data_IF_322614630763
#
_entry.id   IF_322614630763
#
_cell.length_a   1.000
_cell.length_b   1.000
_cell.length_c   1.000
_cell.angle_alpha   90.00
_cell.angle_beta   90.00
_cell.angle_gamma   90.00
#
_symmetry.space_group_name_H-M   'P 1'
#
loop_
_entity.id
_entity.type
_entity.pdbx_description
1 polymer ?
#
# COMPACT_ATOMS: atom_id res chain seq x y z
N UNK A 1 75.75 -27.79 -11.45
CA UNK A 1 74.66 -28.67 -12.00
C UNK A 1 73.96 -27.84 -10.81
N UNK A 2 72.67 -27.29 -10.84
CA UNK A 2 71.51 -26.34 -10.09
C UNK A 2 71.12 -27.73 -9.98
N UNK A 3 70.67 -27.62 -8.74
CA UNK A 3 69.42 -28.21 -7.51
C UNK A 3 68.77 -26.74 -6.94
N UNK A 4 67.70 -26.52 -7.48
CA UNK A 4 67.07 -25.21 -6.94
C UNK A 4 65.39 -26.03 -6.04
N UNK A 5 66.02 -26.03 -4.88
CA UNK A 5 64.90 -26.08 -4.05
C UNK A 5 63.92 -24.59 -3.56
N UNK A 6 62.26 -25.13 -4.08
CA UNK A 6 61.30 -24.15 -3.79
C UNK A 6 60.63 -24.48 -2.72
N UNK A 7 60.22 -23.56 -1.56
CA UNK A 7 59.21 -23.58 -0.99
C UNK A 7 57.78 -22.94 -1.01
N UNK A 8 57.00 -24.50 -1.02
CA UNK A 8 55.52 -23.53 -1.24
C UNK A 8 54.98 -23.34 0.15
N UNK A 9 54.73 -21.85 -0.23
CA UNK A 9 53.59 -20.98 0.93
C UNK A 9 52.60 -21.24 0.81
N UNK A 10 51.50 -22.19 1.57
CA UNK A 10 50.31 -22.45 1.73
C UNK A 10 49.73 -21.03 2.33
N UNK A 11 49.18 -19.91 1.99
CA UNK A 11 48.33 -18.93 2.50
C UNK A 11 47.20 -19.33 3.03
N UNK A 12 46.95 -19.61 3.99
CA UNK A 12 45.34 -19.66 3.93
C UNK A 12 44.50 -18.85 4.52
N UNK A 13 44.08 -17.88 3.25
CA UNK A 13 42.92 -17.22 3.87
C UNK A 13 42.10 -17.48 4.48
N UNK A 14 41.79 -17.12 6.07
CA UNK A 14 40.56 -17.43 6.72
C UNK A 14 39.87 -16.19 6.21
N UNK A 15 38.59 -16.61 5.60
CA UNK A 15 37.54 -15.50 5.65
C UNK A 15 37.02 -15.77 6.54
N UNK A 16 36.68 -14.38 7.39
CA UNK A 16 35.72 -14.46 7.90
C UNK A 16 34.54 -14.30 8.02
N UNK A 17 33.73 -15.16 7.75
CA UNK A 17 32.17 -14.84 7.40
C UNK A 17 31.13 -13.92 8.67
N UNK A 18 31.37 -12.34 8.31
CA UNK A 18 30.32 -11.46 8.73
C UNK A 18 29.14 -12.15 8.52
N UNK A 19 28.33 -12.62 9.58
CA UNK A 19 27.05 -13.42 9.44
C UNK A 19 26.40 -11.49 9.93
N UNK A 20 25.96 -10.60 8.65
CA UNK A 20 25.26 -9.58 8.94
C UNK A 20 23.93 -10.23 9.37
N UNK A 21 23.71 -10.20 10.64
CA UNK A 21 22.53 -10.12 11.14
C UNK A 21 21.80 -8.59 11.26
N UNK A 22 20.89 -9.04 10.16
CA UNK A 22 19.95 -8.14 10.17
C UNK A 22 18.63 -8.16 11.16
N UNK A 23 19.17 -7.06 12.52
CA UNK A 23 18.13 -7.07 13.00
C UNK A 23 16.40 -5.39 12.42
N UNK A 24 16.12 -6.80 11.80
CA UNK A 24 14.61 -6.19 11.78
C UNK A 24 14.11 -5.25 12.48
N UNK A 25 14.65 -3.77 13.43
CA UNK A 25 13.56 -3.44 13.93
C UNK A 25 12.05 -3.51 13.85
N UNK A 26 11.17 -3.95 14.55
CA UNK A 26 9.85 -4.24 14.85
C UNK A 26 9.59 -2.70 15.36
N UNK A 27 8.82 -2.12 14.17
CA UNK A 27 8.39 -1.35 14.53
C UNK A 27 6.65 -1.34 15.60
N UNK A 28 5.87 -0.42 16.25
CA UNK A 28 4.80 0.14 16.94
C UNK A 28 4.21 -0.08 15.93
N UNK A 29 2.96 -0.49 16.34
CA UNK A 29 1.77 -0.54 15.46
C UNK A 29 1.26 0.73 15.29
N UNK A 30 1.13 0.71 13.55
CA UNK A 30 0.66 1.90 12.74
C UNK A 30 2.24 2.90 12.23
N UNK A 31 3.37 2.04 12.93
CA UNK A 31 4.80 3.24 12.53
C UNK A 31 5.62 2.22 11.69
N UNK A 32 6.40 2.63 10.78
CA UNK A 32 7.00 2.03 10.11
C UNK A 32 8.54 2.97 9.61
N UNK A 33 9.74 2.59 8.91
CA UNK A 33 11.03 3.58 8.47
C UNK A 33 11.83 2.85 9.55
N UNK A 34 12.99 3.34 8.75
CA UNK A 34 14.48 2.91 10.20
C UNK A 34 14.80 3.00 11.48
N UNK A 35 13.68 4.11 11.77
CA UNK A 35 13.14 4.77 13.41
C UNK A 35 12.47 4.13 13.43
N UNK A 36 11.38 3.91 12.71
CA UNK A 36 9.72 3.88 13.58
C UNK A 36 8.89 4.86 14.15
N UNK A 37 9.13 5.96 13.11
CA UNK A 37 8.67 7.45 12.93
C UNK A 37 7.67 7.60 12.07
N UNK A 38 7.53 6.91 10.94
CA UNK A 38 6.94 7.43 10.06
C UNK A 38 5.57 6.66 10.38
N UNK A 39 4.11 7.41 10.31
CA UNK A 39 2.76 6.76 10.61
C UNK A 39 3.04 6.08 9.18
N UNK A 40 2.32 4.61 9.02
CA UNK A 40 2.01 3.76 7.92
C UNK A 40 1.31 4.56 7.00
N UNK A 41 0.03 4.71 7.78
CA UNK A 41 -1.26 5.77 6.02
C UNK A 41 -0.30 7.28 5.87
N UNK A 42 0.29 7.61 6.37
CA UNK A 42 0.86 9.01 5.31
C UNK A 42 1.20 8.63 4.09
N UNK A 43 1.94 7.45 3.01
CA UNK A 43 2.33 7.23 2.20
C UNK A 43 0.62 6.85 1.07
N UNK A 44 -0.37 7.00 2.14
CA UNK A 44 -1.69 7.20 1.09
C UNK A 44 -2.80 8.39 0.84
N UNK A 45 -1.88 9.27 2.16
CA UNK A 45 -2.76 10.29 2.23
C UNK A 45 -2.35 11.47 1.24
N UNK A 46 -2.99 12.21 0.60
CA UNK A 46 -3.01 13.21 -0.62
C UNK A 46 -4.18 13.02 -1.76
N UNK A 47 -4.41 13.31 -2.82
CA UNK A 47 -5.01 13.44 -4.18
C UNK A 47 -4.15 12.57 -4.94
N UNK A 48 -5.06 11.08 -5.67
CA UNK A 48 -4.74 10.75 -6.35
C UNK A 48 -6.02 10.98 -7.80
N UNK A 49 -5.41 11.36 -8.87
CA UNK A 49 -6.13 10.94 -10.46
C UNK A 49 -5.81 9.86 -10.94
N UNK A 50 -6.76 9.23 -12.09
CA UNK A 50 -6.57 8.07 -12.90
C UNK A 50 -8.12 7.48 -13.08
N UNK A 51 -7.63 6.65 -14.21
CA UNK A 51 -8.79 5.59 -14.60
C UNK A 51 -9.35 4.87 -13.50
N UNK A 52 -10.74 4.46 -13.80
CA UNK A 52 -11.83 3.29 -13.26
C UNK A 52 -11.93 2.77 -14.31
N UNK A 53 -11.60 1.35 -14.45
CA UNK A 53 -12.46 0.47 -14.84
C UNK A 53 -13.21 -0.41 -14.47
N UNK A 54 -14.47 -0.94 -14.73
CA UNK A 54 -15.64 -1.74 -13.93
C UNK A 54 -16.16 -2.33 -14.89
N UNK A 55 -17.09 -3.52 -14.26
CA UNK A 55 -18.08 -4.42 -14.77
C UNK A 55 -18.88 -3.45 -15.71
N UNK A 56 -19.45 -2.72 -15.28
CA UNK A 56 -20.55 -1.57 -15.85
C UNK A 56 -19.79 -0.02 -15.88
N UNK A 57 -19.36 0.02 -17.02
CA UNK A 57 -18.91 1.13 -17.23
C UNK A 57 -17.62 1.65 -17.10
N UNK A 58 -17.13 3.00 -17.13
CA UNK A 58 -15.41 3.44 -17.05
C UNK A 58 -15.02 4.78 -16.93
N UNK A 59 -14.87 5.49 -16.14
CA UNK A 59 -14.47 6.67 -15.43
C UNK A 59 -13.03 7.26 -15.24
N UNK A 60 -12.59 8.25 -15.34
CA UNK A 60 -11.28 8.74 -14.41
C UNK A 60 -11.67 10.25 -14.30
N UNK A 61 -10.86 10.42 -12.59
CA UNK A 61 -11.52 11.16 -11.49
C UNK A 61 -10.16 11.25 -10.52
N UNK A 62 -10.62 12.46 -9.87
CA UNK A 62 -9.71 12.33 -8.67
C UNK A 62 -10.25 11.71 -7.66
N UNK A 63 -9.35 11.35 -6.42
CA UNK A 63 -9.61 11.00 -5.23
C UNK A 63 -9.05 11.45 -4.04
N UNK A 64 -9.67 11.76 -3.18
CA UNK A 64 -8.58 12.86 -2.25
C UNK A 64 -8.87 11.64 -0.54
N UNK A 65 -7.33 11.21 -0.58
CA UNK A 65 -7.29 10.32 1.07
C UNK A 65 -6.77 10.95 1.94
N UNK A 66 -7.22 11.07 3.14
CA UNK A 66 -7.07 11.94 4.16
C UNK A 66 -6.73 10.57 5.71
N UNK A 67 -6.17 11.19 6.52
CA UNK A 67 -6.21 10.29 8.16
C UNK A 67 -7.42 10.24 8.46
N UNK A 68 -7.63 9.10 9.17
CA UNK A 68 -8.67 9.17 10.12
C UNK A 68 -8.43 9.87 11.45
N UNK A 69 -9.43 10.51 12.40
CA UNK A 69 -8.21 11.19 13.35
C UNK A 69 -8.46 10.62 14.66
N UNK A 70 -8.95 9.18 14.93
CA UNK A 70 -9.37 7.83 16.32
C UNK A 70 -8.26 7.17 15.77
N UNK A 71 -7.69 6.94 14.70
CA UNK A 71 -7.30 5.62 14.77
C UNK A 71 -5.97 5.49 13.34
N UNK A 72 -4.80 5.06 13.84
CA UNK A 72 -3.54 5.32 12.96
C UNK A 72 -3.16 4.54 11.85
N UNK A 73 -4.17 3.42 11.82
CA UNK A 73 -3.97 2.75 10.63
C UNK A 73 -5.03 3.08 9.86
N UNK A 74 -6.27 3.69 9.85
CA UNK A 74 -7.20 4.31 9.38
C UNK A 74 -7.08 5.73 8.60
N UNK A 75 -7.51 5.54 7.25
CA UNK A 75 -7.88 6.21 6.17
C UNK A 75 -9.03 6.35 5.64
N UNK A 76 -9.26 7.66 5.09
CA UNK A 76 -10.91 8.39 4.82
C UNK A 76 -10.43 8.89 3.18
N UNK A 77 -11.39 8.04 2.53
CA UNK A 77 -11.36 7.64 1.27
C UNK A 77 -12.64 8.48 0.41
N UNK A 78 -12.44 9.78 0.00
CA UNK A 78 -13.57 10.79 -0.86
C UNK A 78 -13.45 11.03 -1.90
N UNK A 79 -14.51 10.80 -2.83
CA UNK A 79 -15.18 10.76 -3.83
C UNK A 79 -15.13 9.03 -4.80
N UNK A 80 -14.79 8.32 -3.88
CA UNK A 80 -14.97 6.74 -4.06
C UNK A 80 -15.96 6.70 -5.60
N UNK A 81 -16.21 5.77 -6.32
CA UNK A 81 -16.80 5.73 -7.60
C UNK A 81 -17.84 7.01 -8.49
N UNK A 82 -16.82 7.67 -8.19
CA UNK A 82 -17.24 9.21 -9.06
C UNK A 82 -18.64 9.92 -8.20
N UNK A 83 -18.94 9.12 -7.19
CA UNK A 83 -20.01 9.23 -6.75
C UNK A 83 -20.09 9.87 -4.97
N UNK A 84 -18.74 11.05 -4.91
CA UNK A 84 -18.73 11.30 -3.49
C UNK A 84 -19.22 10.80 -2.54
N UNK A 85 -18.54 9.53 -2.94
CA UNK A 85 -18.94 8.44 -1.82
C UNK A 85 -17.61 8.60 -0.56
N UNK A 86 -17.86 8.40 0.73
CA UNK A 86 -16.73 8.75 1.70
C UNK A 86 -16.83 7.05 2.30
N UNK A 87 -15.74 6.32 1.94
CA UNK A 87 -15.11 5.34 2.79
C UNK A 87 -13.90 4.91 3.55
N UNK A 88 -13.86 4.35 4.64
CA UNK A 88 -12.99 4.48 5.44
C UNK A 88 -12.22 3.13 5.24
N UNK A 89 -11.20 3.40 5.54
CA UNK A 89 -10.53 1.92 5.02
C UNK A 89 -8.97 1.77 5.87
N UNK A 90 -8.59 0.79 6.86
CA UNK A 90 -7.87 0.35 7.37
C UNK A 90 -6.54 -0.03 6.22
N UNK A 91 -5.10 0.18 6.69
CA UNK A 91 -4.04 0.37 6.35
C UNK A 91 -3.19 -0.84 6.89
N UNK A 92 -2.16 -1.57 6.12
CA UNK A 92 -1.17 -2.61 7.07
C UNK A 92 -0.03 -2.24 5.85
N UNK A 93 1.02 -2.14 6.04
CA UNK A 93 2.34 -1.45 5.30
C UNK A 93 1.78 -0.61 3.65
N UNK A 94 1.65 -1.48 2.62
CA UNK A 94 1.41 -1.02 1.19
C UNK A 94 0.29 -1.26 1.55
N UNK A 95 -0.68 -2.22 2.04
CA UNK A 95 -1.94 -2.45 2.05
C UNK A 95 -2.66 -1.70 2.21
N UNK A 96 -4.41 -1.84 1.63
CA UNK A 96 -5.27 -0.76 2.17
C UNK A 96 -6.77 -1.77 1.93
N UNK A 97 -7.71 -2.31 3.05
CA UNK A 97 -8.38 -2.90 3.06
C UNK A 97 -9.70 -1.71 4.07
N UNK A 98 -10.60 -2.44 3.01
CA UNK A 98 -12.17 -1.38 3.01
C UNK A 98 -13.13 -2.61 3.43
N UNK A 99 -13.51 -2.54 4.64
CA UNK A 99 -14.59 -3.27 5.27
C UNK A 99 -15.78 -2.78 4.27
N UNK A 100 -16.46 -4.09 4.25
CA UNK A 100 -18.13 -3.25 4.02
C UNK A 100 -19.00 -2.33 4.70
N UNK A 101 -19.06 -1.10 4.05
CA UNK A 101 -19.93 -0.37 5.00
C UNK A 101 -20.89 0.68 3.81
N UNK A 102 -22.10 1.44 4.32
CA UNK A 102 -23.23 2.05 3.74
C UNK A 102 -22.52 3.01 2.95
N UNK A 103 -22.35 3.52 1.48
CA UNK A 103 -22.04 4.68 1.33
C UNK A 103 -23.30 5.28 0.75
N UNK A 104 -23.12 6.66 0.22
CA UNK A 104 -24.54 7.41 -0.05
C UNK A 104 -25.55 7.49 1.03
N UNK A 105 -26.73 7.60 0.36
CA UNK A 105 -27.89 8.04 0.77
C UNK A 105 -28.56 6.88 0.75
N UNK A 106 -28.80 6.30 -0.05
CA UNK A 106 -29.96 4.88 -0.71
C UNK A 106 -29.00 4.07 -0.25
N UNK A 107 -28.75 3.43 0.66
CA UNK A 107 -28.31 2.08 1.20
C UNK A 107 -27.51 1.25 0.47
N UNK A 108 -26.67 1.91 -0.24
CA UNK A 108 -25.53 1.13 -1.31
C UNK A 108 -24.73 0.87 -0.28
N UNK A 109 -23.85 -0.42 -0.37
CA UNK A 109 -22.72 -0.74 -0.01
C UNK A 109 -21.39 -0.56 -0.52
N UNK A 110 -20.23 -0.45 0.02
CA UNK A 110 -18.72 -1.09 -0.65
C UNK A 110 -17.96 -1.53 0.12
N UNK A 111 -17.30 -2.45 -0.59
CA UNK A 111 -16.21 -2.93 -0.26
C UNK A 111 -14.98 -2.96 -1.02
N UNK A 112 -13.84 -3.52 -0.43
CA UNK A 112 -12.83 -3.77 -1.37
C UNK A 112 -11.35 -3.73 -0.75
N UNK A 113 -10.52 -4.17 -1.57
CA UNK A 113 -8.85 -3.98 -1.16
C UNK A 113 -8.23 -3.30 -2.14
N UNK A 114 -6.47 -2.56 -1.59
CA UNK A 114 -5.77 -1.65 -2.62
C UNK A 114 -4.52 -2.11 -1.75
N UNK A 115 -4.00 -1.19 -2.64
CA UNK A 115 -2.54 -0.93 -2.40
C UNK A 115 -1.89 0.38 -2.40
N UNK A 116 -0.50 0.78 -2.20
CA UNK A 116 0.37 2.11 -2.61
C UNK A 116 1.56 1.78 -3.02
N UNK A 117 1.92 2.06 -4.34
CA UNK A 117 3.31 1.63 -4.64
C UNK A 117 4.04 2.15 -3.93
N UNK A 118 5.76 1.27 -3.69
CA UNK A 118 6.52 1.35 -3.06
C UNK A 118 7.35 3.13 -2.90
N UNK A 119 7.00 4.04 -3.70
CA UNK A 119 7.34 5.07 -3.87
C UNK A 119 6.25 6.38 -3.17
N UNK A 120 5.12 5.91 -3.08
CA UNK A 120 4.16 6.48 -2.62
C UNK A 120 3.40 7.12 -3.68
N UNK A 121 3.37 6.95 -4.84
CA UNK A 121 3.02 7.77 -6.31
C UNK A 121 1.49 7.26 -7.18
N UNK A 122 1.36 5.84 -6.89
CA UNK A 122 0.54 5.43 -7.41
C UNK A 122 -0.27 4.28 -6.40
N UNK A 123 -1.81 4.82 -6.30
CA UNK A 123 -2.82 4.16 -5.60
C UNK A 123 -3.32 3.16 -6.29
N UNK A 124 -3.57 1.61 -6.16
CA UNK A 124 -4.58 1.02 -6.69
C UNK A 124 -5.76 0.42 -5.90
N UNK A 125 -7.04 0.32 -6.24
CA UNK A 125 -8.03 0.12 -5.21
C UNK A 125 -9.08 -0.53 -5.85
N UNK A 126 -9.34 -1.66 -5.90
CA UNK A 126 -10.29 -3.13 -6.19
C UNK A 126 -11.80 -2.85 -5.78
N UNK A 127 -12.45 -2.70 -5.86
CA UNK A 127 -13.90 -2.79 -5.00
C UNK A 127 -15.29 -2.91 -6.03
N UNK A 128 -15.99 -3.57 -5.07
CA UNK A 128 -17.18 -3.62 -5.27
C UNK A 128 -18.53 -2.52 -4.81
N UNK A 129 -19.46 -2.01 -5.07
CA UNK A 129 -20.06 -1.33 -5.12
C UNK A 129 -21.63 -2.53 -5.34
N UNK A 130 -22.26 -2.61 -4.05
CA UNK A 130 -23.99 -2.98 -3.74
C UNK A 130 -24.35 -2.24 -3.71
N UNK A 131 -25.45 -1.83 -5.37
CA UNK A 131 -26.32 -0.61 -4.86
C UNK A 131 -27.66 -1.56 -3.86
N UNK A 132 -28.45 -0.81 -3.39
CA UNK A 132 -29.77 -1.08 -2.41
C UNK A 132 -30.77 -1.96 -3.53
N UNK A 133 -30.70 -1.26 -4.89
CA UNK A 133 -31.53 -2.37 -5.77
C UNK A 133 -30.76 -2.52 -7.23
N UNK A 134 -30.67 -3.47 -7.75
CA UNK A 134 -29.97 -3.37 -9.26
C UNK A 134 -28.87 -4.24 -8.83
N UNK A 135 -27.60 -3.89 -9.78
CA UNK A 135 -26.76 -5.10 -10.09
C UNK A 135 -25.54 -4.55 -9.29
N UNK A 136 -24.75 -5.31 -8.55
CA UNK A 136 -23.16 -4.81 -7.97
C UNK A 136 -22.27 -4.55 -9.34
N UNK A 137 -21.53 -3.39 -9.18
CA UNK A 137 -20.38 -2.99 -9.53
C UNK A 137 -19.02 -3.40 -9.24
N UNK A 138 -18.40 -3.89 -9.78
CA UNK A 138 -16.91 -4.38 -9.57
C UNK A 138 -15.99 -3.79 -10.55
N UNK A 139 -15.33 -2.54 -9.93
CA UNK A 139 -14.44 -1.86 -10.20
C UNK A 139 -12.78 -1.75 -9.88
N UNK A 140 -11.83 -1.40 -10.90
CA UNK A 140 -10.34 -1.13 -10.24
C UNK A 140 -9.83 0.29 -10.66
N UNK A 141 -9.91 1.09 -9.84
CA UNK A 141 -9.13 2.39 -9.87
C UNK A 141 -7.65 2.35 -9.32
N UNK A 142 -6.76 3.26 -10.49
CA UNK A 142 -5.31 3.31 -10.50
C UNK A 142 -4.97 4.71 -10.40
N UNK A 143 -4.98 5.37 -9.79
CA UNK A 143 -4.60 6.90 -9.25
C UNK A 143 -3.41 7.06 -9.13
N UNK A 144 -2.88 8.46 -9.89
CA UNK A 144 -1.39 8.58 -9.70
C UNK A 144 -1.21 9.66 -8.70
N UNK A 145 -0.55 10.08 -8.02
CA UNK A 145 -0.77 11.23 -7.46
C UNK A 145 -0.23 12.33 -7.99
N UNK A 146 -1.14 13.45 -7.80
CA UNK A 146 -1.08 14.84 -8.29
C UNK A 146 -0.09 16.25 -7.49
#
# INVERSE_FOLDING_TARGET
MKKLFRPFLMVATVATLFVVSSCTKTCDEGYEGTDCKTLIREKFIGQFKGPETCTIGNDNYTVTVTGASSDLLSIVINNAYNQNFTVTGKVDGSSLTVAEQSVGSVGSKLSGSGSISGDGKTLTFTYTVTPATGTANTCTYVGTRL
#
